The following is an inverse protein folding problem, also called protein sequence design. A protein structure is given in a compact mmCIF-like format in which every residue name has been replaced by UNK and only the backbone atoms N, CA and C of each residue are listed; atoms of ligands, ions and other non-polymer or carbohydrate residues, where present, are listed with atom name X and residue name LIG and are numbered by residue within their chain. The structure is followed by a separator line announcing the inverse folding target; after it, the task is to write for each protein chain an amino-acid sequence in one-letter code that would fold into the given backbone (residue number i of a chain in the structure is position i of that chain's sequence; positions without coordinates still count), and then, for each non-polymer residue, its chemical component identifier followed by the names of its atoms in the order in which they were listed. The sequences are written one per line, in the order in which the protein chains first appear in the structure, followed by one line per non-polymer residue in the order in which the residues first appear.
data_IF_665516137602
#
_entry.id   IF_665516137602
#
_cell.length_a   1.000
_cell.length_b   1.000
_cell.length_c   1.000
_cell.angle_alpha   90.00
_cell.angle_beta   90.00
_cell.angle_gamma   90.00
#
_symmetry.space_group_name_H-M   'P 1'
#
loop_
_entity.id
_entity.type
_entity.pdbx_description
1 polymer ?
#
# COMPACT_ATOMS: atom_id res chain seq x y z
N UNK A 1 5.17 -6.73 -7.68
CA UNK A 1 5.99 -5.94 -7.61
C UNK A 1 6.05 -5.39 -6.46
N UNK A 2 7.44 -5.49 -4.83
CA UNK A 2 7.12 -4.90 -3.49
C UNK A 2 6.95 -3.09 -3.77
N UNK A 3 6.21 -2.47 -3.22
CA UNK A 3 6.15 -1.13 -3.20
C UNK A 3 6.47 -0.49 -1.68
N UNK A 4 6.96 0.55 -1.47
CA UNK A 4 6.81 1.49 -0.52
C UNK A 4 5.56 2.43 -0.59
N UNK A 5 4.87 2.72 0.79
CA UNK A 5 4.01 3.41 0.70
C UNK A 5 4.29 5.15 0.85
N UNK A 6 3.74 5.60 0.08
CA UNK A 6 4.33 6.80 -0.12
C UNK A 6 3.11 7.95 0.99
N UNK A 7 1.76 7.52 0.96
CA UNK A 7 0.87 8.50 2.03
C UNK A 7 0.03 7.85 2.92
N UNK A 8 0.62 7.89 3.78
CA UNK A 8 -0.19 7.38 4.80
C UNK A 8 -1.74 8.57 5.55
N UNK A 9 -2.28 8.01 6.13
CA UNK A 9 -3.29 8.51 7.04
C UNK A 9 -2.71 9.41 8.22
N UNK A 10 -2.29 10.74 8.37
CA UNK A 10 -1.70 11.59 8.89
C UNK A 10 -2.27 11.16 10.85
N UNK A 11 -3.38 11.02 11.03
CA UNK A 11 -3.67 11.21 12.36
C UNK A 11 -3.46 10.05 13.00
N UNK A 12 -2.56 8.87 12.70
CA UNK A 12 -2.39 7.61 13.52
C UNK A 12 -0.89 7.04 12.96
N UNK A 13 -0.03 7.83 13.88
CA UNK A 13 1.28 7.17 13.74
C UNK A 13 2.31 6.15 13.96
N UNK A 14 2.17 5.23 12.91
CA UNK A 14 3.45 3.98 13.17
C UNK A 14 4.66 4.71 13.35
N UNK A 15 5.58 4.28 14.50
CA UNK A 15 6.90 4.77 14.08
C UNK A 15 7.43 6.23 13.61
N UNK A 16 6.21 7.20 14.38
CA UNK A 16 6.49 8.90 13.99
C UNK A 16 6.07 8.68 12.75
N UNK A 17 5.27 7.84 11.42
CA UNK A 17 5.12 7.99 10.12
C UNK A 17 3.44 7.78 9.77
N UNK A 18 2.87 8.47 9.60
CA UNK A 18 1.56 8.22 8.90
C UNK A 18 1.64 6.77 8.59
N UNK A 19 0.40 5.99 9.58
CA UNK A 19 0.04 4.72 9.08
C UNK A 19 -0.57 4.09 8.05
N UNK A 20 -0.41 3.42 7.41
CA UNK A 20 -0.80 3.21 6.02
C UNK A 20 -2.77 2.40 5.91
N UNK A 21 -3.36 2.54 4.87
CA UNK A 21 -4.36 1.96 5.21
C UNK A 21 -5.31 1.64 4.19
N UNK A 22 -6.52 0.72 3.46
CA UNK A 22 -7.12 0.80 2.36
C UNK A 22 -6.91 2.03 1.46
N UNK A 23 -6.69 1.71 0.32
CA UNK A 23 -7.13 3.70 -0.25
C UNK A 23 -5.97 3.94 -0.35
N UNK A 24 -4.55 3.62 0.37
CA UNK A 24 -3.31 4.98 0.68
C UNK A 24 -2.65 4.56 -0.59
N UNK A 25 -1.97 5.55 -1.33
CA UNK A 25 -0.82 5.75 -2.20
C UNK A 25 0.64 4.99 -2.00
N UNK A 26 0.90 4.23 -2.88
CA UNK A 26 2.38 3.60 -2.78
C UNK A 26 3.27 4.49 -3.73
N UNK A 27 4.35 4.14 -3.78
CA UNK A 27 5.02 4.80 -4.92
C UNK A 27 4.41 4.70 -6.61
N UNK A 28 5.06 5.52 -7.46
CA UNK A 28 4.78 4.83 -8.62
C UNK A 28 5.48 3.88 -8.89
N UNK A 29 4.71 3.11 -10.26
CA UNK A 29 5.24 1.62 -10.48
C UNK A 29 6.24 2.26 -11.58
N UNK A 30 7.92 1.74 -11.31
CA UNK A 30 8.87 1.83 -12.27
C UNK A 30 9.13 0.79 -13.16
N UNK A 31 8.31 -0.25 -13.21
CA UNK A 31 8.34 -1.16 -14.34
C UNK A 31 8.28 -0.44 -15.84
N UNK A 32 9.47 -0.88 -16.46
CA UNK A 32 9.42 -0.21 -18.05
C UNK A 32 8.31 -0.53 -18.33
N UNK A 33 7.25 -1.66 -18.32
CA UNK A 33 5.67 -2.12 -19.23
C UNK A 33 4.47 -0.96 -18.24
N UNK A 34 5.06 -0.56 -17.12
CA UNK A 34 3.96 0.08 -16.76
C UNK A 34 4.25 2.10 -16.92
N UNK A 35 3.40 2.29 -18.38
CA UNK A 35 3.11 3.48 -18.64
C UNK A 35 1.53 3.85 -18.42
N UNK A 36 1.54 5.34 -17.69
CA UNK A 36 2.62 6.34 -17.49
C UNK A 36 3.22 6.00 -16.05
N UNK A 37 2.96 5.10 -15.56
CA UNK A 37 3.43 4.07 -14.26
C UNK A 37 2.92 5.16 -13.11
N UNK A 38 1.50 5.14 -12.95
CA UNK A 38 1.12 5.84 -12.05
C UNK A 38 1.59 5.10 -10.46
N UNK A 39 0.94 5.35 -9.15
CA UNK A 39 1.04 5.37 -8.21
C UNK A 39 0.22 4.27 -7.70
N UNK A 40 0.33 3.74 -6.87
CA UNK A 40 -0.40 2.18 -6.89
C UNK A 40 -1.14 2.36 -5.42
N UNK A 41 -2.23 1.69 -5.50
CA UNK A 41 -2.99 2.09 -4.44
C UNK A 41 -3.37 0.54 -3.71
N UNK A 42 -3.01 0.73 -2.31
CA UNK A 42 -3.87 -0.15 -1.98
C UNK A 42 -4.94 -0.73 -1.83
N UNK A 43 -5.14 -2.04 -2.27
CA UNK A 43 -6.30 -2.95 -2.79
C UNK A 43 -6.94 -4.06 -1.29
N UNK A 44 -6.23 -3.72 -0.33
CA UNK A 44 -6.32 -5.03 0.73
C UNK A 44 -5.59 -4.64 1.85
N UNK A 45 -6.42 -4.33 2.95
CA UNK A 45 -5.64 -4.46 4.37
C UNK A 45 -6.17 -5.56 5.25
N UNK A 46 -5.96 -5.31 6.98
CA UNK A 46 -6.32 -5.91 7.96
C UNK A 46 -7.75 -6.25 8.14
N UNK A 47 -8.15 -7.33 8.13
CA UNK A 47 -9.99 -7.23 8.52
C UNK A 47 -10.40 -7.18 10.02
N UNK A 48 -9.52 -6.92 11.23
CA UNK A 48 -9.97 -6.24 12.40
C UNK A 48 -9.41 -5.28 12.53
N UNK A 49 -8.19 -4.40 12.16
CA UNK A 49 -7.71 -3.66 12.19
C UNK A 49 -8.36 -2.17 11.45
N UNK A 50 -8.68 -1.45 11.94
CA UNK A 50 -9.08 -0.02 11.22
C UNK A 50 -8.32 1.08 11.66
N UNK A 51 -7.62 2.13 10.81
CA UNK A 51 -7.23 3.30 10.87
C UNK A 51 -8.07 4.48 9.93
N UNK A 52 -8.37 5.32 10.83
CA UNK A 52 -9.26 6.16 10.64
C UNK A 52 -10.73 5.76 9.86
N UNK A 53 -11.68 4.70 9.94
CA UNK A 53 -12.25 3.88 9.53
C UNK A 53 -12.32 3.21 8.17
N UNK A 54 -10.53 2.91 8.08
CA UNK A 54 -10.36 2.26 6.67
C UNK A 54 -9.65 0.83 7.19
N UNK A 55 -9.80 -0.32 6.81
CA UNK A 55 -8.63 -1.25 7.12
C UNK A 55 -7.47 -0.90 7.07
N UNK A 56 -6.25 -1.78 8.28
CA UNK A 56 -4.99 -1.04 7.92
C UNK A 56 -4.30 -1.65 6.96
N UNK A 57 -3.62 -1.45 6.68
CA UNK A 57 -2.46 -1.94 5.69
C UNK A 57 -1.02 -2.72 6.14
N UNK A 58 -0.80 -3.75 6.01
CA UNK A 58 0.45 -4.72 5.95
C UNK A 58 1.71 -5.13 5.27
N UNK A 59 2.61 -5.37 5.67
CA UNK A 59 3.59 -5.81 4.75
C UNK A 59 2.95 -7.24 3.85
N UNK A 60 3.36 -7.04 2.88
CA UNK A 60 2.74 -8.20 1.72
C UNK A 60 1.23 -8.19 1.66
N UNK A 61 0.16 -6.86 2.07
CA UNK A 61 -0.80 -6.85 1.60
C UNK A 61 -0.92 -6.34 -0.35
N UNK A 62 -2.05 -6.42 -0.71
CA UNK A 62 -2.07 -6.49 -1.93
C UNK A 62 -2.31 -5.00 -2.55
N UNK A 63 -0.94 -4.37 -3.51
CA UNK A 63 -1.71 -2.82 -4.05
C UNK A 63 -2.02 -3.43 -5.66
N UNK A 64 -2.96 -2.47 -6.38
CA UNK A 64 -3.42 -2.54 -7.42
C UNK A 64 -2.88 -1.13 -8.14
N UNK A 65 -2.42 -1.08 -9.43
CA UNK A 65 -1.72 -0.07 -10.22
C UNK A 65 -2.92 -0.09 -11.62
N UNK A 66 -4.25 0.96 -11.01
CA UNK A 66 -5.14 1.41 -12.14
C UNK A 66 -4.61 2.26 -13.26
N UNK A 67 -3.78 2.76 -12.47
CA UNK A 67 -2.66 4.23 -13.73
C UNK A 67 -1.55 3.18 -14.56
N UNK A 68 -1.59 2.10 -14.40
CA UNK A 68 -0.57 1.51 -14.93
C UNK A 68 -1.70 0.38 -16.17
N UNK A 69 -1.17 0.79 -17.69
CA UNK A 69 -2.13 0.44 -18.69
C UNK A 69 -1.47 -1.23 -19.24
N UNK A 70 -0.41 -1.82 -18.91
CA UNK A 70 0.17 -3.12 -19.13
C UNK A 70 -0.18 -3.92 -18.00
N UNK A 71 0.48 -5.49 -18.85
CA UNK A 71 -0.92 -5.86 -19.59
C UNK A 71 -2.12 -6.34 -18.41
N UNK A 72 -3.03 -6.10 -19.52
CA UNK A 72 -4.17 -6.51 -18.66
C UNK A 72 -4.08 -7.95 -17.84
N UNK A 73 -4.43 -8.23 -16.61
CA UNK A 73 -5.08 -7.10 -15.35
C UNK A 73 -3.67 -6.32 -15.14
N UNK A 74 -4.25 -5.21 -14.68
CA UNK A 74 -3.62 -3.93 -14.29
C UNK A 74 -2.62 -4.45 -13.21
N UNK A 75 -1.27 -4.62 -13.21
CA UNK A 75 -0.25 -5.08 -12.10
C UNK A 75 -0.77 -4.97 -10.78
N UNK A 76 -0.81 -5.90 -9.63
CA UNK A 76 -0.86 -6.40 -8.63
C UNK A 76 0.75 -6.37 -7.77
N UNK A 77 0.56 -5.59 -7.09
CA UNK A 77 1.96 -5.51 -6.16
C UNK A 77 2.07 -6.12 -4.71
N UNK A 78 2.99 -5.87 -4.08
CA UNK A 78 2.82 -6.19 -2.41
C UNK A 78 3.02 -4.68 -1.64
N UNK A 79 3.03 -5.08 -0.28
CA UNK A 79 3.63 -3.89 0.43
C UNK A 79 5.30 -4.47 0.68
N UNK A 80 6.34 -3.50 0.27
CA UNK A 80 7.65 -3.75 0.56
C UNK A 80 8.12 -3.51 2.51
N UNK A 81 9.04 -4.57 2.43
CA UNK A 81 9.34 -4.24 3.92
C UNK A 81 10.00 -2.91 3.74
N UNK A 82 11.11 -2.50 4.77
CA UNK A 82 10.28 -3.07 6.86
C UNK A 82 9.23 -2.22 7.09
N UNK A 83 8.19 -2.92 7.09
CA UNK A 83 7.04 -2.16 8.24
C UNK A 83 7.68 -2.02 9.24
N UNK A 84 7.04 -1.33 10.26
CA UNK A 84 7.34 -0.79 11.72
C UNK A 84 7.54 -2.15 12.01
N UNK A 85 8.61 -2.66 13.12
CA UNK A 85 9.07 -4.00 13.50
C UNK A 85 8.41 -4.52 14.64
N UNK A 86 7.38 -3.17 15.48
CA UNK A 86 7.29 -3.39 16.82
C UNK A 86 5.46 -3.00 16.35
N UNK A 87 5.45 -3.11 15.11
CA UNK A 87 3.65 -2.99 15.53
C UNK A 87 3.29 -4.09 14.63
N UNK A 88 2.32 -4.65 14.95
CA UNK A 88 1.65 -6.16 14.58
C UNK A 88 0.43 -5.62 14.66
N UNK A 89 -0.13 -5.74 13.16
CA UNK A 89 -1.09 -4.93 12.67
C UNK A 89 -2.92 -6.24 12.56
N UNK A 90 -3.25 -6.63 13.74
CA UNK A 90 -4.10 -7.79 13.09
C UNK A 90 -3.71 -8.84 14.09
N UNK A 91 -3.00 -8.32 14.89
CA UNK A 91 -2.33 -10.20 15.17
C UNK A 91 -0.98 -11.15 14.56
#
# INVERSE_FOLDING_TARGET
MPLPIVKGQPNVLIGNLPAARLSDMTQPCLLAGCVPGGPGMLAKGSATVMIGGLPAARVGDLTMHPACVAPVPSPTGKVLPPGYPTVMIGG
#
